data_IF_008113499479
#
_entry.id   IF_008113499479
#
_cell.length_a   1.000
_cell.length_b   1.000
_cell.length_c   1.000
_cell.angle_alpha   90.00
_cell.angle_beta   90.00
_cell.angle_gamma   90.00
#
_symmetry.space_group_name_H-M   'P 1'
#
loop_
_entity.id
_entity.type
_entity.pdbx_description
1 polymer ?
#
# COMPACT_ATOMS: atom_id res chain seq x y z
N UNK A 1 28.58 1.40 0.04
CA UNK A 1 28.31 0.20 -0.41
C UNK A 1 27.71 -0.48 0.99
N UNK A 2 26.94 -1.16 1.56
CA UNK A 2 26.57 -2.73 2.53
C UNK A 2 26.71 -3.32 1.96
N UNK A 3 28.08 -4.15 2.26
CA UNK A 3 28.50 -5.17 1.83
C UNK A 3 26.92 -6.61 2.50
N UNK A 4 26.50 -7.07 1.60
CA UNK A 4 25.55 -8.39 1.92
C UNK A 4 25.95 -9.46 1.09
N UNK A 5 25.80 -10.38 1.74
CA UNK A 5 26.28 -11.66 0.79
C UNK A 5 24.58 -12.12 -0.31
N UNK A 6 25.30 -12.11 -1.35
CA UNK A 6 24.14 -12.78 -2.15
C UNK A 6 23.62 -13.68 -1.95
N UNK A 7 22.31 -14.01 -2.32
CA UNK A 7 20.94 -15.09 -2.45
C UNK A 7 21.82 -16.15 -3.69
N UNK A 8 22.73 -16.83 -3.31
CA UNK A 8 23.52 -16.94 -5.20
C UNK A 8 23.00 -17.47 -6.16
N UNK A 9 21.90 -18.42 -6.16
CA UNK A 9 21.35 -18.92 -7.14
C UNK A 9 19.88 -19.30 -7.38
N UNK A 10 18.95 -19.27 -6.49
CA UNK A 10 17.48 -19.56 -5.84
C UNK A 10 16.44 -18.29 -5.44
N UNK A 11 15.94 -18.07 -6.01
CA UNK A 11 14.54 -17.23 -5.16
C UNK A 11 13.57 -18.09 -4.21
N UNK A 12 13.95 -19.19 -4.18
CA UNK A 12 13.52 -20.43 -3.24
C UNK A 12 14.59 -21.05 -2.28
N UNK A 13 15.15 -19.69 -1.26
CA UNK A 13 16.25 -20.19 0.20
C UNK A 13 15.47 -20.00 1.26
N UNK A 14 14.48 -21.98 1.38
CA UNK A 14 14.32 -22.22 2.55
C UNK A 14 14.82 -21.97 4.03
N UNK A 15 15.92 -21.59 3.79
CA UNK A 15 16.63 -21.63 5.18
C UNK A 15 16.85 -20.09 5.86
N UNK A 16 16.63 -18.81 4.91
CA UNK A 16 16.46 -17.27 4.97
C UNK A 16 15.54 -17.06 5.10
N UNK A 17 14.53 -18.20 4.89
CA UNK A 17 13.15 -16.83 4.42
C UNK A 17 13.15 -15.73 3.95
N UNK A 18 14.21 -15.38 3.39
CA UNK A 18 13.90 -13.90 3.20
C UNK A 18 13.71 -13.59 1.32
N UNK A 19 12.17 -13.22 1.23
CA UNK A 19 11.31 -13.06 -0.03
C UNK A 19 11.83 -12.21 -0.55
N UNK A 20 12.34 -10.79 0.02
CA UNK A 20 12.66 -9.35 -0.41
C UNK A 20 14.60 -9.03 -0.08
N UNK A 21 15.09 -9.65 -1.03
CA UNK A 21 16.92 -9.43 -1.37
C UNK A 21 16.45 -7.85 -0.82
N UNK A 22 15.93 -6.81 -1.49
CA UNK A 22 16.21 -5.34 -0.97
C UNK A 22 15.65 -4.83 0.25
N UNK A 23 16.65 -4.48 0.68
CA UNK A 23 16.98 -3.85 2.06
C UNK A 23 17.03 -2.61 2.27
N UNK A 24 15.94 -1.60 2.24
CA UNK A 24 15.89 -0.69 2.23
C UNK A 24 16.07 0.42 0.89
N UNK A 25 15.61 1.58 0.51
CA UNK A 25 16.46 3.07 -0.24
C UNK A 25 17.11 3.48 0.59
N UNK A 26 17.76 4.54 0.10
CA UNK A 26 18.36 5.78 0.39
C UNK A 26 17.35 7.27 -0.29
N UNK A 27 17.11 7.82 0.65
CA UNK A 27 16.49 9.12 0.26
C UNK A 27 17.13 10.32 0.32
N UNK A 28 17.35 10.88 -1.09
CA UNK A 28 18.12 12.05 -0.99
C UNK A 28 17.04 13.21 -1.66
N UNK A 29 17.78 14.54 -1.09
CA UNK A 29 16.99 15.82 -1.32
C UNK A 29 18.43 16.58 -1.97
N UNK A 30 17.49 17.45 -3.02
CA UNK A 30 18.72 18.20 -4.05
C UNK A 30 19.53 19.17 -2.76
N UNK A 31 20.42 19.79 -2.55
CA UNK A 31 21.18 20.96 -2.11
C UNK A 31 20.50 22.40 -2.22
N UNK A 32 20.11 22.92 -1.94
CA UNK A 32 18.85 24.19 -2.00
C UNK A 32 20.12 25.07 -1.11
N UNK A 33 19.96 26.69 -1.80
CA UNK A 33 20.82 27.52 -0.80
C UNK A 33 19.59 28.68 -0.55
N UNK A 34 20.03 29.51 0.48
CA UNK A 34 19.12 30.25 1.24
C UNK A 34 17.77 30.98 0.40
N UNK A 35 17.78 30.81 -1.22
CA UNK A 35 16.68 31.64 -1.42
C UNK A 35 15.72 30.43 -2.22
N UNK A 36 16.36 28.91 -1.75
CA UNK A 36 15.52 28.10 -2.41
C UNK A 36 15.76 27.46 -3.49
N UNK A 37 16.73 28.15 -3.96
CA UNK A 37 17.01 27.54 -5.11
C UNK A 37 18.31 26.15 -5.71
N UNK A 38 18.33 25.08 -6.06
CA UNK A 38 19.50 24.35 -6.52
C UNK A 38 20.69 24.98 -5.70
N UNK A 39 21.98 24.91 -5.48
CA UNK A 39 23.47 24.88 -5.17
C UNK A 39 24.17 24.78 -6.84
N UNK A 40 24.99 25.52 -6.46
CA UNK A 40 26.04 25.49 -7.39
C UNK A 40 26.90 24.20 -8.11
N UNK A 41 26.37 23.88 -9.20
CA UNK A 41 27.03 22.49 -9.46
C UNK A 41 28.10 22.23 -9.45
N UNK A 42 28.23 21.12 -9.02
CA UNK A 42 30.06 20.15 -9.01
C UNK A 42 30.60 20.66 -9.89
N UNK A 43 31.78 20.38 -10.06
CA UNK A 43 33.02 20.61 -10.39
C UNK A 43 32.94 19.34 -12.08
N UNK A 44 32.04 18.36 -11.74
CA UNK A 44 31.26 17.99 -13.36
C UNK A 44 30.17 18.35 -14.03
N UNK A 45 29.53 19.32 -12.93
CA UNK A 45 28.17 20.31 -13.14
C UNK A 45 27.40 19.76 -13.46
N UNK A 46 26.69 18.33 -11.98
CA UNK A 46 26.03 17.45 -11.30
C UNK A 46 25.59 18.32 -10.27
N UNK A 47 24.22 18.20 -10.20
CA UNK A 47 23.53 18.37 -9.11
C UNK A 47 24.01 17.73 -7.64
N UNK A 48 24.42 18.46 -6.55
CA UNK A 48 24.76 17.71 -5.30
C UNK A 48 23.21 17.55 -4.31
N UNK A 49 23.73 16.01 -4.01
CA UNK A 49 22.66 15.88 -3.33
C UNK A 49 23.16 15.37 -1.54
N UNK A 50 22.33 15.56 -0.50
CA UNK A 50 22.16 15.31 0.65
C UNK A 50 21.18 14.21 1.18
N UNK A 51 21.55 13.70 1.81
CA UNK A 51 20.58 12.79 2.78
C UNK A 51 19.58 13.29 3.30
N UNK A 52 18.26 12.54 3.07
CA UNK A 52 16.98 14.23 4.06
C UNK A 52 17.15 13.41 5.43
N UNK A 53 17.41 14.24 6.03
CA UNK A 53 17.53 14.28 7.45
C UNK A 53 16.08 14.08 7.84
N UNK A 54 16.24 13.07 9.26
CA UNK A 54 15.32 12.45 10.06
C UNK A 54 14.27 12.90 10.59
N UNK A 55 14.53 14.37 11.08
CA UNK A 55 13.90 15.43 11.96
C UNK A 55 12.78 15.57 10.83
N UNK A 56 13.10 16.12 10.03
CA UNK A 56 12.34 16.71 8.49
C UNK A 56 11.05 15.58 8.09
N UNK A 57 10.87 14.13 9.03
CA UNK A 57 10.23 13.35 8.17
C UNK A 57 9.24 13.06 9.05
N UNK A 58 9.18 13.32 10.35
CA UNK A 58 8.11 13.02 11.15
C UNK A 58 6.16 12.58 10.44
N UNK A 59 6.16 13.78 9.52
CA UNK A 59 4.56 13.51 9.58
C UNK A 59 4.53 13.20 7.87
N UNK A 60 5.51 12.38 7.60
CA UNK A 60 5.99 11.36 6.02
C UNK A 60 5.03 9.98 6.30
N UNK A 61 4.09 9.42 5.62
CA UNK A 61 3.70 8.02 6.02
C UNK A 61 4.16 6.82 4.88
N UNK A 62 5.24 7.48 4.16
CA UNK A 62 6.06 7.02 3.11
C UNK A 62 7.19 5.85 3.45
N UNK A 63 8.19 6.88 4.38
CA UNK A 63 9.55 6.92 4.75
C UNK A 63 9.15 7.29 5.91
N UNK A 64 9.91 7.14 7.02
CA UNK A 64 10.83 7.74 8.31
C UNK A 64 12.17 8.04 8.88
N UNK A 65 12.88 7.72 8.20
CA UNK A 65 14.41 7.53 7.82
C UNK A 65 14.90 8.08 6.60
N UNK A 66 15.86 8.73 6.20
CA UNK A 66 16.45 9.07 5.18
C UNK A 66 17.52 7.99 4.75
N UNK A 67 18.13 7.33 5.55
CA UNK A 67 18.58 6.03 4.83
C UNK A 67 18.10 4.70 5.89
N UNK A 68 17.71 3.66 5.25
CA UNK A 68 16.96 1.98 5.17
C UNK A 68 17.35 1.18 5.18
N UNK A 69 18.73 1.41 4.79
CA UNK A 69 19.24 0.20 4.57
C UNK A 69 19.91 -0.54 5.43
N UNK A 70 20.61 -0.13 6.60
CA UNK A 70 20.82 -0.55 7.94
C UNK A 70 19.37 -0.96 9.05
N UNK A 71 18.34 -0.82 8.50
CA UNK A 71 17.00 -1.14 9.65
C UNK A 71 17.06 -2.35 9.83
N UNK A 72 17.20 -2.38 10.96
CA UNK A 72 17.41 -3.18 12.55
C UNK A 72 18.84 -4.18 12.44
N UNK A 73 19.74 -3.65 11.76
CA UNK A 73 21.08 -4.22 12.01
C UNK A 73 21.99 -4.02 12.98
N UNK A 74 21.45 -3.74 14.06
CA UNK A 74 22.47 -3.44 15.46
C UNK A 74 21.96 -2.00 15.86
N UNK A 75 21.46 -1.16 15.01
CA UNK A 75 21.24 0.24 15.62
C UNK A 75 19.80 0.21 17.46
N UNK A 76 20.67 1.04 17.87
CA UNK A 76 20.03 1.07 19.39
C UNK A 76 18.28 0.56 19.39
N UNK A 77 18.39 -1.18 19.87
CA UNK A 77 17.09 -1.98 20.02
C UNK A 77 16.57 -1.28 21.11
N UNK A 78 16.98 -0.25 21.88
CA UNK A 78 16.27 0.61 22.78
C UNK A 78 14.95 1.67 23.43
N UNK A 79 14.69 1.22 22.55
CA UNK A 79 13.47 2.14 22.14
C UNK A 79 12.06 2.04 21.36
N UNK A 80 11.67 0.95 20.96
CA UNK A 80 10.44 0.39 20.36
C UNK A 80 9.79 -0.75 21.68
N UNK A 81 9.16 -0.39 22.22
CA UNK A 81 8.39 -0.72 22.82
C UNK A 81 7.09 -0.69 22.50
N UNK A 82 7.28 -2.15 21.51
CA UNK A 82 5.89 -2.26 21.00
C UNK A 82 5.26 -3.21 22.63
N UNK A 83 4.48 -2.18 22.96
CA UNK A 83 3.54 -2.08 24.65
C UNK A 83 2.15 -3.08 23.91
N UNK A 84 2.33 -4.47 23.50
CA UNK A 84 1.14 -5.07 23.12
C UNK A 84 0.42 -5.62 24.20
N UNK A 85 -1.00 -5.35 23.75
CA UNK A 85 -1.64 -5.19 24.75
C UNK A 85 -2.14 -4.04 25.80
N UNK A 86 -1.28 -3.20 25.69
CA UNK A 86 -1.31 -1.94 26.55
C UNK A 86 -1.77 -0.69 25.51
N UNK A 87 -1.35 -0.35 24.21
CA UNK A 87 -1.70 0.02 23.21
C UNK A 87 -1.95 -0.28 22.06
N UNK A 88 -3.10 -0.43 21.27
CA UNK A 88 -3.55 -0.44 19.95
C UNK A 88 -3.26 0.61 18.99
N UNK A 89 -2.65 0.49 17.51
CA UNK A 89 -3.12 1.15 16.73
C UNK A 89 -4.10 1.65 15.69
N UNK A 90 -5.46 0.78 16.86
CA UNK A 90 -6.94 0.60 16.36
C UNK A 90 -7.60 1.91 17.47
N UNK A 91 -7.98 2.75 17.26
CA UNK A 91 -8.69 3.75 17.72
C UNK A 91 -10.23 3.81 17.14
N UNK A 92 -11.05 4.64 17.36
CA UNK A 92 -12.21 4.98 16.92
C UNK A 92 -12.23 5.50 15.89
N UNK A 93 -10.89 5.97 15.29
CA UNK A 93 -10.88 6.63 14.23
C UNK A 93 -10.59 5.71 12.82
N UNK A 94 -10.21 4.83 13.49
CA UNK A 94 -9.87 3.70 12.28
C UNK A 94 -10.59 2.53 11.89
N UNK A 95 -10.40 2.95 10.79
CA UNK A 95 -11.95 1.97 9.56
C UNK A 95 -11.39 0.74 8.77
N UNK A 96 -12.31 0.19 8.55
CA UNK A 96 -12.07 -1.47 8.28
C UNK A 96 -12.42 -1.56 6.44
N UNK A 97 -11.32 -2.08 5.62
CA UNK A 97 -11.13 -1.56 4.41
C UNK A 97 -10.78 -3.80 3.88
N UNK A 98 -11.60 -3.98 2.90
CA UNK A 98 -11.07 -4.76 2.29
C UNK A 98 -11.17 -5.20 0.97
N UNK A 99 -10.63 -6.30 0.27
CA UNK A 99 -10.76 -6.67 -1.46
C UNK A 99 -9.45 -6.01 -2.15
N UNK A 100 -8.02 -6.49 -1.32
CA UNK A 100 -7.11 -5.97 -1.92
C UNK A 100 -6.56 -4.79 -2.46
N UNK A 101 -5.38 -4.69 -3.20
CA UNK A 101 -5.22 -3.52 -3.68
C UNK A 101 -4.24 -4.05 -4.87
N UNK A 102 -3.75 -3.72 -6.04
CA UNK A 102 -2.95 -3.81 -7.03
C UNK A 102 -1.63 -4.18 -6.86
N UNK A 103 -1.11 -3.60 -5.79
CA UNK A 103 -0.02 -3.63 -4.57
C UNK A 103 -0.13 -4.17 -3.99
N UNK A 104 -1.01 -5.33 -3.69
CA UNK A 104 -1.09 -6.18 -2.11
C UNK A 104 -0.76 -7.45 -3.08
N UNK A 105 -0.22 -8.55 -2.65
CA UNK A 105 0.24 -9.76 -2.68
C UNK A 105 -1.24 -10.34 -2.66
N UNK A 106 -1.34 -12.10 -3.18
CA UNK A 106 -2.20 -12.74 -2.92
C UNK A 106 -2.92 -13.12 -1.59
N UNK A 107 -2.34 -13.68 -0.70
CA UNK A 107 -2.29 -13.41 0.86
C UNK A 107 -3.11 -12.44 1.53
N UNK A 108 -2.79 -11.24 1.14
CA UNK A 108 -3.80 -9.99 1.51
C UNK A 108 -5.31 -10.13 0.60
N UNK A 109 -5.05 -10.56 -0.59
CA UNK A 109 -6.75 -11.45 -1.14
C UNK A 109 -7.49 -12.10 -0.82
N UNK A 110 -7.47 -12.85 0.64
CA UNK A 110 -8.38 -13.64 1.62
C UNK A 110 -9.37 -12.90 1.82
N UNK A 111 -10.95 -13.20 1.66
CA UNK A 111 -11.97 -12.59 1.89
C UNK A 111 -11.74 -12.41 3.43
N UNK A 112 -11.22 -13.39 4.27
CA UNK A 112 -10.92 -12.90 5.72
C UNK A 112 -10.48 -12.04 6.60
N UNK A 113 -9.42 -11.46 5.73
CA UNK A 113 -8.57 -10.36 5.99
C UNK A 113 -8.92 -9.38 6.12
N UNK A 114 -8.70 -8.98 7.62
CA UNK A 114 -9.34 -7.61 7.99
C UNK A 114 -7.66 -6.97 8.18
N UNK A 115 -7.79 -5.43 7.19
CA UNK A 115 -7.22 -4.17 7.48
C UNK A 115 -7.72 -2.94 7.94
N UNK A 116 -6.84 -2.46 8.61
CA UNK A 116 -7.44 -1.35 9.30
C UNK A 116 -6.23 -0.19 8.78
N UNK A 117 -7.62 1.05 8.31
CA UNK A 117 -6.26 2.48 8.54
C UNK A 117 -7.19 3.55 8.67
N UNK A 118 -6.84 4.70 9.63
CA UNK A 118 -7.17 6.11 9.87
C UNK A 118 -8.45 6.63 9.18
N UNK A 119 -9.79 7.22 9.29
CA UNK A 119 -10.13 7.56 8.50
C UNK A 119 -9.70 8.69 7.75
N UNK A 120 -9.21 9.60 8.44
CA UNK A 120 -8.43 10.88 8.11
C UNK A 120 -7.56 10.76 6.73
N UNK A 121 -6.83 9.55 6.63
CA UNK A 121 -6.06 9.11 5.48
C UNK A 121 -5.96 8.95 4.11
N UNK A 122 -5.58 9.20 3.64
CA UNK A 122 -5.96 8.53 1.83
C UNK A 122 -4.99 7.74 1.45
N UNK A 123 -5.29 6.58 0.63
CA UNK A 123 -4.29 6.00 -0.13
C UNK A 123 -4.38 5.28 -1.69
N UNK A 124 -3.52 5.75 -2.23
CA UNK A 124 -3.68 5.29 -3.53
C UNK A 124 -4.03 4.08 -3.90
N UNK A 125 -4.21 3.05 -3.36
CA UNK A 125 -4.20 1.70 -3.23
C UNK A 125 -5.90 1.15 -2.78
N UNK A 126 -6.60 2.21 -2.37
CA UNK A 126 -7.83 2.01 -1.25
C UNK A 126 -9.01 3.43 -2.48
N UNK A 127 -9.66 2.27 -2.72
CA UNK A 127 -11.52 2.99 -2.98
C UNK A 127 -12.12 2.50 -1.87
N UNK A 128 -13.70 2.94 -2.28
CA UNK A 128 -14.96 2.29 -1.75
C UNK A 128 -15.78 2.02 -3.15
N UNK A 129 -17.07 1.01 -2.87
CA UNK A 129 -17.63 0.28 -3.70
C UNK A 129 -19.21 1.14 -2.84
N UNK A 130 -20.33 1.04 -3.58
CA UNK A 130 -21.48 1.63 -3.23
C UNK A 130 -21.94 0.74 -2.67
N UNK A 131 -23.14 0.36 -1.24
CA UNK A 131 -23.79 -0.87 -1.17
C UNK A 131 -25.12 -0.08 -1.24
N UNK A 132 -26.55 -0.45 -0.96
CA UNK A 132 -27.82 -0.08 -1.02
C UNK A 132 -28.62 -1.17 -0.57
N UNK A 133 -29.41 -0.86 1.01
CA UNK A 133 -30.37 -1.71 0.87
C UNK A 133 -31.60 -1.95 0.25
N UNK A 134 -31.68 -3.45 -0.14
CA UNK A 134 -32.94 -3.74 -1.00
C UNK A 134 -34.32 -2.95 -0.48
N UNK A 135 -34.66 -2.47 -1.94
CA UNK A 135 -35.97 -1.16 -1.69
C UNK A 135 -36.83 -2.08 -1.50
N UNK A 136 -36.90 -3.72 -2.05
CA UNK A 136 -38.38 -4.39 -2.10
C UNK A 136 -39.09 -3.97 -3.52
N UNK A 137 -39.82 -4.66 -3.48
CA UNK A 137 -40.76 -5.00 -4.81
C UNK A 137 -42.35 -3.60 -4.55
N UNK A 138 -43.03 -3.88 -5.28
CA UNK A 138 -44.15 -2.99 -4.92
C UNK A 138 -44.93 -3.16 -3.93
N UNK A 139 -45.19 -4.48 -4.06
CA UNK A 139 -46.36 -5.44 -3.12
C UNK A 139 -45.52 -5.71 -1.81
N UNK A 140 -44.24 -6.08 -1.57
CA UNK A 140 -43.82 -6.74 -0.66
C UNK A 140 -42.31 -6.78 -0.37
N UNK A 141 -41.82 -7.31 1.01
CA UNK A 141 -40.58 -7.74 0.60
C UNK A 141 -39.97 -9.07 -0.34
N UNK A 142 -41.37 -10.06 -0.41
CA UNK A 142 -41.29 -10.87 -0.85
C UNK A 142 -41.09 -10.91 -2.58
N UNK A 143 -41.79 -10.43 -3.18
CA UNK A 143 -41.30 -9.68 -4.25
C UNK A 143 -40.28 -8.94 -5.08
N UNK A 144 -39.48 -10.14 -5.70
CA UNK A 144 -38.27 -9.63 -6.96
C UNK A 144 -38.24 -8.57 -7.69
N UNK A 145 -38.35 -7.51 -6.90
CA UNK A 145 -38.22 -6.26 -7.85
C UNK A 145 -37.25 -5.92 -8.18
N UNK A 146 -37.02 -5.70 -9.82
CA UNK A 146 -35.71 -5.62 -10.30
C UNK A 146 -36.12 -5.36 -11.78
N UNK A 147 -34.99 -5.12 -12.31
CA UNK A 147 -35.03 -5.17 -14.18
C UNK A 147 -35.43 -6.80 -14.75
N UNK A 148 -36.36 -6.87 -15.62
CA UNK A 148 -36.72 -7.67 -16.04
C UNK A 148 -36.33 -7.79 -17.67
N UNK A 149 -34.95 -8.65 -17.67
CA UNK A 149 -34.39 -8.54 -19.07
C UNK A 149 -35.12 -9.35 -20.02
N UNK A 150 -35.70 -8.63 -21.24
CA UNK A 150 -35.97 -9.60 -22.14
C UNK A 150 -35.03 -10.82 -22.55
N UNK A 151 -35.68 -11.98 -22.59
CA UNK A 151 -35.27 -13.45 -22.98
C UNK A 151 -35.31 -12.98 -24.80
N UNK A 152 -34.19 -13.62 -24.98
CA UNK A 152 -33.72 -13.13 -26.64
C UNK A 152 -35.09 -14.05 -27.18
N UNK A 153 -35.69 -13.72 -27.85
CA UNK A 153 -36.68 -14.41 -28.65
C UNK A 153 -36.00 -15.42 -29.64
N UNK A 154 -36.83 -16.99 -29.54
CA UNK A 154 -35.96 -17.94 -30.30
C UNK A 154 -36.09 -17.59 -31.89
N UNK A 155 -35.23 -17.91 -32.17
CA UNK A 155 -34.49 -17.84 -33.50
C UNK A 155 -35.12 -18.22 -34.29
N UNK A 156 -36.49 -18.15 -35.51
CA UNK A 156 -37.28 -18.81 -36.21
C UNK A 156 -35.99 -19.09 -37.73
N UNK A 157 -35.82 -20.18 -37.68
CA UNK A 157 -35.07 -20.33 -39.29
C UNK A 157 -36.17 -20.36 -40.11
N UNK A 158 -35.93 -19.17 -40.91
CA UNK A 158 -36.99 -18.94 -42.31
C UNK A 158 -36.28 -19.29 -43.20
N UNK A 159 -36.87 -20.27 -44.03
CA UNK A 159 -35.74 -21.05 -45.64
C UNK A 159 -36.89 -19.57 -46.37
N UNK A 160 -35.88 -19.07 -47.59
CA UNK A 160 -36.25 -18.63 -48.67
C UNK A 160 -36.68 -19.40 -49.70
N UNK A 161 -37.60 -19.13 -50.16
CA UNK A 161 -38.13 -20.32 -51.84
C UNK A 161 -37.38 -19.69 -52.54
#
# INVERSE_FOLDING_TARGET
>A
DVYRPLTNTTISDPENHDLNPFRGNEFKEVILDEEGRPIDKDSLGYLQYKLVDDDTLGLRENYRKGDVRDYQDGDIKEFVDYGYGDWSLINDESRVYKGGSWGDRLYWLSPGTRRFKDQSKSSNKIGFRCAMVRVGGETGNEDMGGIQFQEKGRKIKRRYK
#
